data_IF_721956651745
#
_entry.id   IF_721956651745
#
_cell.length_a   1.000
_cell.length_b   1.000
_cell.length_c   1.000
_cell.angle_alpha   90.00
_cell.angle_beta   90.00
_cell.angle_gamma   90.00
#
_symmetry.space_group_name_H-M   'P 1'
#
loop_
_entity.id
_entity.type
_entity.pdbx_description
1 polymer ?
#
# COMPACT_ATOMS: atom_id res chain seq x y z
N UNK A 1 3.73 3.34 -6.80
CA UNK A 1 2.73 3.59 -6.31
C UNK A 1 3.00 3.22 -4.96
N UNK A 2 3.04 1.98 -4.70
CA UNK A 2 3.33 1.29 -3.12
C UNK A 2 4.38 1.89 -2.24
N UNK A 3 5.50 2.23 -2.74
CA UNK A 3 6.20 2.61 -1.86
C UNK A 3 6.27 4.18 -1.58
N UNK A 4 5.21 5.11 -2.49
CA UNK A 4 5.25 6.36 -2.03
C UNK A 4 4.03 6.11 -0.68
N UNK A 5 2.81 4.81 -0.78
CA UNK A 5 2.02 4.70 0.33
C UNK A 5 2.35 4.17 1.80
N UNK A 6 3.17 3.61 1.64
CA UNK A 6 4.06 3.00 2.57
C UNK A 6 4.77 3.87 3.58
N UNK A 7 5.52 4.55 2.59
CA UNK A 7 6.35 5.63 3.23
C UNK A 7 5.59 6.77 3.91
N UNK A 8 4.13 7.39 3.03
CA UNK A 8 3.16 7.95 3.54
C UNK A 8 2.97 7.43 5.55
N UNK A 9 2.56 5.95 5.06
CA UNK A 9 2.57 5.41 6.70
C UNK A 9 3.54 5.37 7.38
N UNK A 10 4.62 5.25 6.97
CA UNK A 10 5.66 5.25 8.24
C UNK A 10 6.17 6.98 8.56
N UNK A 11 6.16 8.31 8.01
CA UNK A 11 5.68 9.43 8.43
C UNK A 11 4.56 9.32 9.14
N UNK A 12 3.61 8.89 9.42
CA UNK A 12 2.46 9.19 9.81
C UNK A 12 2.41 8.21 11.29
N UNK A 13 4.00 7.43 11.60
CA UNK A 13 4.24 6.57 12.53
C UNK A 13 3.19 5.60 12.71
N UNK A 14 2.45 5.51 11.59
CA UNK A 14 1.74 3.94 11.12
C UNK A 14 2.66 2.34 11.09
N UNK A 15 3.51 2.82 10.57
CA UNK A 15 4.76 1.45 10.86
C UNK A 15 5.92 1.91 10.81
N UNK A 16 6.37 0.93 11.06
CA UNK A 16 8.41 1.11 11.32
C UNK A 16 9.43 0.41 10.19
N UNK A 17 8.57 -0.10 9.42
CA UNK A 17 8.87 -1.07 8.46
C UNK A 17 8.56 -1.07 7.06
N UNK A 18 8.27 0.13 6.25
CA UNK A 18 7.79 0.37 5.32
C UNK A 18 8.12 -0.41 4.13
N UNK A 19 9.55 -1.00 4.28
CA UNK A 19 10.18 -1.84 3.01
C UNK A 19 9.26 -3.42 3.19
N UNK A 20 9.47 -4.01 4.45
CA UNK A 20 8.58 -4.99 4.56
C UNK A 20 6.88 -5.23 4.16
N UNK A 21 6.77 -3.96 4.75
CA UNK A 21 5.06 -3.66 4.30
C UNK A 21 5.02 -3.64 2.72
N UNK A 22 5.42 -2.82 1.99
CA UNK A 22 5.65 -2.67 0.87
C UNK A 22 5.85 -4.21 0.18
N UNK A 23 6.43 -5.30 0.88
CA UNK A 23 6.50 -6.58 0.15
C UNK A 23 5.32 -7.32 0.11
N UNK A 24 4.66 -7.39 1.36
CA UNK A 24 3.78 -7.71 2.00
C UNK A 24 2.20 -7.46 0.91
N UNK A 25 2.45 -5.93 0.23
CA UNK A 25 1.36 -5.92 -0.62
C UNK A 25 1.76 -6.43 -1.84
N UNK A 26 3.18 -6.57 -2.56
CA UNK A 26 3.40 -6.99 -3.58
C UNK A 26 3.46 -8.47 -3.71
N UNK A 27 3.04 -9.22 -2.50
CA UNK A 27 3.02 -10.68 -2.88
C UNK A 27 1.39 -10.61 -2.85
N UNK A 28 1.08 -9.65 -2.09
CA UNK A 28 -0.82 -9.42 -2.37
C UNK A 28 -1.17 -9.32 -3.88
N UNK A 29 -0.82 -8.53 -4.43
CA UNK A 29 -1.19 -7.74 -6.20
C UNK A 29 -0.72 -9.27 -7.20
N UNK A 30 0.21 -9.46 -6.54
CA UNK A 30 0.95 -10.86 -7.62
C UNK A 30 -0.42 -12.08 -7.34
N UNK A 31 -1.55 -12.38 -6.23
CA UNK A 31 -2.02 -13.29 -6.54
C UNK A 31 -3.43 -12.93 -7.68
N UNK A 32 -4.10 -11.96 -6.98
CA UNK A 32 -4.79 -11.15 -8.02
C UNK A 32 -4.94 -9.63 -7.65
N UNK A 33 -4.76 -9.02 -8.59
CA UNK A 33 -5.11 -7.33 -9.12
C UNK A 33 -5.65 -6.58 -7.83
N UNK A 34 -5.30 -5.80 -7.32
CA UNK A 34 -6.16 -4.77 -6.81
C UNK A 34 -6.72 -3.89 -7.45
N UNK A 35 -6.74 -3.51 -9.04
CA UNK A 35 -7.19 -2.66 -9.28
C UNK A 35 -8.75 -3.24 -9.69
N UNK A 36 -9.80 -2.11 -9.24
CA UNK A 36 -11.07 -1.99 -9.54
C UNK A 36 -11.70 -1.40 -10.40
N UNK A 37 -10.64 -0.79 -11.42
CA UNK A 37 -11.46 -0.14 -12.61
C UNK A 37 -11.16 1.55 -12.42
N UNK A 38 -12.12 1.98 -13.60
CA UNK A 38 -11.94 3.42 -13.78
C UNK A 38 -10.51 3.82 -13.32
N UNK A 39 -9.06 3.37 -13.52
CA UNK A 39 -8.06 4.33 -13.25
C UNK A 39 -7.99 4.04 -11.17
N UNK A 40 -8.58 2.88 -10.72
CA UNK A 40 -8.71 3.09 -9.08
C UNK A 40 -8.43 1.90 -8.81
N UNK A 41 -7.17 1.87 -7.93
CA UNK A 41 -6.70 0.29 -7.33
C UNK A 41 -6.71 0.61 -5.52
N UNK A 42 -7.09 -0.16 -5.43
CA UNK A 42 -6.89 -0.77 -3.65
C UNK A 42 -5.73 -1.89 -3.21
N UNK A 43 -4.57 -1.63 -2.84
CA UNK A 43 -3.81 -2.13 -2.68
C UNK A 43 -3.92 -2.48 -1.24
N UNK A 44 -4.06 -3.75 -0.78
CA UNK A 44 -4.36 -4.08 0.42
C UNK A 44 -3.45 -4.99 0.97
N UNK A 45 -3.48 -5.52 2.27
CA UNK A 45 -2.71 -6.79 2.82
C UNK A 45 -2.84 -6.75 4.49
N UNK A 46 -3.25 -7.80 5.06
CA UNK A 46 -2.93 -8.31 6.52
C UNK A 46 -1.76 -8.55 6.77
N UNK A 47 -0.80 -7.58 7.51
CA UNK A 47 0.44 -7.34 7.46
C UNK A 47 0.65 -6.94 9.23
N UNK A 48 2.02 -7.47 9.72
CA UNK A 48 2.14 -7.58 11.19
C UNK A 48 2.65 -6.30 11.70
N UNK A 49 3.48 -5.51 9.84
CA UNK A 49 4.36 -4.69 10.32
C UNK A 49 3.40 -2.66 10.51
N UNK A 50 2.09 -3.66 10.65
CA UNK A 50 0.54 -2.54 10.84
C UNK A 50 0.63 -2.73 12.00
N UNK A 51 0.20 -2.27 13.58
CA UNK A 51 -0.69 -2.23 14.73
C UNK A 51 -2.15 -1.95 14.24
N UNK A 52 -2.56 -0.79 14.05
CA UNK A 52 -3.83 -0.59 13.99
C UNK A 52 -4.32 -0.02 12.27
N UNK A 53 -5.10 -0.64 11.66
CA UNK A 53 -5.55 -0.91 10.45
C UNK A 53 -5.56 0.94 10.32
N UNK A 54 -4.97 1.35 9.01
CA UNK A 54 -4.56 2.52 8.41
C UNK A 54 -4.57 2.57 7.14
N UNK A 55 -5.30 3.78 6.40
CA UNK A 55 -5.34 3.88 4.84
C UNK A 55 -4.48 5.36 4.61
N UNK A 56 -3.66 4.89 3.28
CA UNK A 56 -2.91 5.66 3.12
C UNK A 56 -3.77 6.24 1.48
N UNK A 57 -3.63 7.28 0.70
CA UNK A 57 -4.59 7.54 -0.39
C UNK A 57 -3.32 8.49 -1.13
N UNK A 58 -3.03 8.18 -2.39
CA UNK A 58 -2.93 8.98 -3.30
C UNK A 58 -2.87 8.95 -4.85
N UNK A 59 -3.06 10.26 -5.25
CA UNK A 59 -3.77 10.55 -6.59
C UNK A 59 -2.08 10.93 -7.57
N UNK A 60 -2.03 9.52 -8.57
CA UNK A 60 -0.72 9.69 -9.60
C UNK A 60 -1.19 10.50 -10.80
N UNK A 61 -0.15 11.51 -10.77
CA UNK A 61 -0.53 12.89 -12.16
C UNK A 61 -0.61 11.77 -13.59
N UNK A 62 0.21 11.03 -13.34
CA UNK A 62 0.13 9.39 -14.56
C UNK A 62 -0.56 8.19 -14.32
N UNK A 63 -1.02 7.96 -15.34
CA UNK A 63 -1.90 6.23 -14.88
C UNK A 63 -0.15 5.40 -14.91
N UNK A 64 -0.32 4.50 -14.03
CA UNK A 64 1.01 3.42 -13.42
C UNK A 64 1.12 2.06 -14.19
#
# INVERSE_FOLDING_TARGET
MLQFLCGNLAIHGRTEHPLELEEDLWQREEIVTTAVGFGVAIPHTKSQWIRHSSISIARLEKPD
#
